data_IF_140604351805
#
_entry.id   IF_140604351805
#
_cell.length_a   1.000
_cell.length_b   1.000
_cell.length_c   1.000
_cell.angle_alpha   90.00
_cell.angle_beta   90.00
_cell.angle_gamma   90.00
#
_symmetry.space_group_name_H-M   'P 1'
#
loop_
_entity.id
_entity.type
_entity.pdbx_description
1 polymer ?
#
# COMPACT_ATOMS: atom_id res chain seq x y z
N UNK A 1 -7.60 6.31 17.37
CA UNK A 1 -7.47 5.34 16.48
C UNK A 1 -8.71 5.49 15.19
N UNK A 2 -9.50 6.26 15.83
CA UNK A 2 -10.60 6.71 14.56
C UNK A 2 -10.58 7.05 13.61
N UNK A 3 -9.57 7.90 13.40
CA UNK A 3 -9.50 8.80 12.09
C UNK A 3 -8.51 7.57 11.02
N UNK A 4 -8.17 6.96 11.78
CA UNK A 4 -7.22 6.23 10.54
C UNK A 4 -8.20 5.05 9.99
N UNK A 5 -8.87 4.52 11.04
CA UNK A 5 -9.93 3.78 10.09
C UNK A 5 -11.26 4.09 9.50
N UNK A 6 -10.92 5.19 9.72
CA UNK A 6 -12.54 6.35 8.75
C UNK A 6 -11.14 6.44 7.61
N UNK A 7 -10.31 6.56 7.99
CA UNK A 7 -9.60 6.99 6.06
C UNK A 7 -9.23 5.46 5.69
N UNK A 8 -9.25 4.38 6.07
CA UNK A 8 -9.44 3.23 5.96
C UNK A 8 -10.70 2.43 5.15
N UNK A 9 -11.70 3.32 5.97
CA UNK A 9 -12.94 2.90 5.19
C UNK A 9 -13.16 3.29 4.42
N UNK A 10 -13.04 4.90 4.06
CA UNK A 10 -13.18 5.11 2.73
C UNK A 10 -12.13 5.08 1.47
N UNK A 11 -11.27 4.29 1.91
CA UNK A 11 -10.64 3.80 0.30
C UNK A 11 -11.62 3.01 -0.55
N UNK A 12 -11.00 2.76 -1.48
CA UNK A 12 -11.81 2.01 -2.28
C UNK A 12 -11.14 0.46 -2.19
N UNK A 13 -12.14 -0.44 -2.48
CA UNK A 13 -11.70 -2.56 -1.58
C UNK A 13 -10.62 -2.44 -2.21
N UNK A 14 -10.12 -2.24 -3.54
CA UNK A 14 -9.06 -3.06 -4.19
C UNK A 14 -6.99 -2.35 -3.85
N UNK A 15 -7.73 -0.84 -3.06
CA UNK A 15 -6.89 -0.21 -2.44
C UNK A 15 -6.90 -1.24 -0.76
N UNK A 16 -7.73 -1.12 -0.04
CA UNK A 16 -7.66 -2.22 0.83
C UNK A 16 -6.95 -3.28 1.43
N UNK A 17 -6.94 -4.14 0.10
CA UNK A 17 -6.20 -5.14 0.17
C UNK A 17 -4.52 -5.03 -0.07
N UNK A 18 -4.32 -4.02 -1.25
CA UNK A 18 -3.23 -3.58 -1.69
C UNK A 18 -2.53 -3.21 0.11
N UNK A 19 -3.25 -2.25 0.62
CA UNK A 19 -2.80 -1.65 2.17
C UNK A 19 -2.36 -2.41 2.87
N UNK A 20 -3.04 -3.77 3.31
CA UNK A 20 -3.02 -4.45 4.61
C UNK A 20 -2.15 -5.54 4.40
N UNK A 21 -1.97 -5.95 3.07
CA UNK A 21 -0.53 -6.62 2.60
C UNK A 21 0.46 -5.99 2.71
N UNK A 22 0.62 -4.45 2.48
CA UNK A 22 1.98 -3.45 2.97
C UNK A 22 2.32 -4.11 4.50
N UNK A 23 1.17 -3.51 5.15
CA UNK A 23 1.42 -3.53 7.09
C UNK A 23 1.97 -4.87 7.64
N UNK A 24 1.57 -5.89 6.82
CA UNK A 24 2.00 -7.07 7.04
C UNK A 24 3.93 -7.23 6.20
N UNK A 25 4.39 -6.71 5.21
CA UNK A 25 5.19 -6.87 4.86
C UNK A 25 6.69 -5.91 5.32
N UNK A 26 6.09 -4.93 6.04
CA UNK A 26 6.99 -3.69 6.83
C UNK A 26 7.49 -4.38 7.76
N UNK A 27 7.99 -4.94 7.95
CA UNK A 27 9.09 -4.71 9.26
C UNK A 27 10.40 -3.98 9.15
N UNK A 28 10.56 -3.41 7.62
CA UNK A 28 11.25 -2.07 7.28
C UNK A 28 11.16 -0.79 7.39
N UNK A 29 11.39 0.03 7.43
CA UNK A 29 10.99 1.76 8.16
C UNK A 29 10.88 2.41 6.91
N UNK A 30 11.44 1.75 5.48
CA UNK A 30 11.09 2.59 3.92
C UNK A 30 11.71 1.41 3.26
N UNK A 31 10.57 1.59 2.12
CA UNK A 31 10.19 0.34 1.09
C UNK A 31 10.37 1.22 0.01
N UNK A 32 11.39 0.87 -1.23
CA UNK A 32 11.83 1.89 -2.50
C UNK A 32 10.22 0.80 -3.09
N UNK A 33 9.87 2.52 -3.95
CA UNK A 33 8.20 2.05 -5.12
C UNK A 33 8.56 1.14 -5.91
N UNK A 34 10.14 0.79 -6.33
CA UNK A 34 10.12 0.09 -7.70
C UNK A 34 9.63 -1.30 -7.10
N UNK A 35 9.86 -1.86 -5.40
CA UNK A 35 9.98 -3.19 -4.97
C UNK A 35 8.12 -3.33 -4.64
N UNK A 36 8.07 -1.99 -4.29
CA UNK A 36 6.52 -1.95 -3.68
C UNK A 36 5.52 -2.44 -4.91
N UNK A 37 5.91 -1.61 -6.34
CA UNK A 37 5.08 -1.80 -7.73
C UNK A 37 4.85 -3.12 -7.97
N UNK A 38 6.59 -3.99 -7.79
CA UNK A 38 6.50 -5.22 -8.74
C UNK A 38 6.07 -6.09 -7.28
N UNK A 39 6.10 -6.20 -5.79
CA UNK A 39 5.05 -7.17 -5.23
C UNK A 39 3.69 -7.15 -5.31
N UNK A 40 2.75 -5.80 -5.58
CA UNK A 40 1.78 -5.87 -5.72
C UNK A 40 1.03 -6.46 -7.51
N UNK A 41 2.10 -6.31 -8.29
CA UNK A 41 2.06 -7.28 -9.81
C UNK A 41 2.07 -8.55 -9.27
N UNK A 42 3.27 -8.68 -8.97
CA UNK A 42 3.38 -10.52 -8.62
C UNK A 42 2.16 -11.07 -7.92
N UNK A 43 1.35 -10.65 -6.43
CA UNK A 43 0.51 -10.78 -5.96
C UNK A 43 -0.92 -10.82 -6.91
N UNK A 44 -0.61 -10.22 -8.05
CA UNK A 44 -2.25 -10.28 -8.56
C UNK A 44 -2.96 -8.98 -8.45
N UNK A 45 -2.74 -7.69 -7.20
CA UNK A 45 -3.16 -6.75 -7.26
C UNK A 45 -3.45 -6.42 -8.07
N UNK A 46 -2.53 -5.77 -8.68
CA UNK A 46 -2.80 -5.00 -10.10
C UNK A 46 -2.57 -5.74 -11.18
N UNK A 47 -3.63 -5.63 -12.57
CA UNK A 47 -3.36 -6.06 -13.61
C UNK A 47 -3.18 -4.67 -14.72
N UNK A 48 -2.85 -5.19 -15.63
CA UNK A 48 -2.82 -4.22 -17.00
C UNK A 48 -4.23 -4.54 -17.71
N UNK A 49 -4.76 -3.58 -17.77
CA UNK A 49 -5.79 -3.18 -18.62
C UNK A 49 -5.35 -2.58 -19.95
N UNK A 50 -6.73 -2.21 -21.39
CA UNK A 50 -6.04 -1.87 -22.54
C UNK A 50 -5.69 -0.28 -22.51
N UNK A 51 -5.94 0.47 -21.90
CA UNK A 51 -5.33 2.12 -21.22
C UNK A 51 -3.67 1.97 -21.07
N UNK A 52 -3.65 1.49 -19.61
CA UNK A 52 -2.40 1.37 -18.76
C UNK A 52 -1.78 -0.04 -18.15
N UNK A 53 -0.46 0.15 -18.77
CA UNK A 53 -0.17 -0.48 -18.09
C UNK A 53 0.27 -1.29 -16.08
N UNK A 54 0.16 -2.23 -15.93
CA UNK A 54 0.43 -2.89 -14.27
C UNK A 54 1.08 -1.61 -13.46
N UNK A 55 2.23 -1.20 -14.02
CA UNK A 55 2.93 -0.44 -13.33
C UNK A 55 2.50 0.84 -12.94
N UNK A 56 1.91 1.73 -14.65
CA UNK A 56 1.32 2.62 -14.18
C UNK A 56 -0.16 3.01 -13.21
N UNK A 57 -0.80 1.72 -13.22
CA UNK A 57 -1.94 1.59 -12.55
C UNK A 57 -1.07 1.28 -10.84
N UNK A 58 -0.50 1.05 -10.36
CA UNK A 58 0.15 0.64 -9.41
C UNK A 58 0.69 1.73 -8.72
N UNK A 59 1.67 2.73 -9.45
CA UNK A 59 2.02 4.07 -9.20
C UNK A 59 0.43 4.99 -8.81
N UNK A 60 -0.61 4.98 -9.82
CA UNK A 60 -1.58 5.72 -9.81
C UNK A 60 -2.60 5.18 -7.87
N UNK A 61 -2.49 4.07 -7.61
CA UNK A 61 -2.73 3.54 -6.17
C UNK A 61 -1.61 3.92 -4.80
N UNK A 62 -0.37 3.80 -5.18
CA UNK A 62 0.25 4.74 -4.47
C UNK A 62 0.60 6.01 -4.03
N UNK A 63 0.02 6.59 -5.19
CA UNK A 63 -0.43 7.88 -5.01
C UNK A 63 -1.80 8.18 -4.27
N UNK A 64 -2.72 7.46 -4.32
CA UNK A 64 -4.19 7.37 -3.96
C UNK A 64 -3.69 7.51 -2.51
N UNK A 65 -3.04 6.39 -1.85
CA UNK A 65 -2.23 6.00 -0.36
C UNK A 65 -2.27 7.17 0.11
N UNK A 66 -0.85 7.98 -0.49
CA UNK A 66 -0.42 9.01 -0.38
C UNK A 66 -1.13 10.03 -0.08
N UNK A 67 -2.18 10.10 -1.08
CA UNK A 67 -3.24 11.24 -0.73
C UNK A 67 -3.99 11.00 0.36
N UNK A 68 -3.96 10.00 0.56
CA UNK A 68 -4.92 9.46 1.90
C UNK A 68 -4.18 9.84 3.39
N UNK A 69 -3.00 10.27 3.10
CA UNK A 69 -2.54 9.94 4.54
C UNK A 69 -1.51 8.72 5.26
N UNK A 70 -2.10 7.44 4.28
CA UNK A 70 -2.30 6.38 5.15
C UNK A 70 -0.60 5.82 4.45
N UNK A 71 -0.29 6.46 3.73
CA UNK A 71 1.44 5.94 3.39
C UNK A 71 2.08 7.56 3.34
N UNK A 72 3.54 7.85 3.74
CA UNK A 72 4.10 8.55 3.66
C UNK A 72 5.12 8.18 2.75
N UNK A 73 5.54 9.31 1.68
CA UNK A 73 6.87 9.34 1.14
C UNK A 73 7.56 9.63 2.27
N UNK A 74 8.90 8.43 2.58
CA UNK A 74 10.19 8.85 2.76
C UNK A 74 11.55 9.70 1.56
N UNK A 75 11.57 9.32 0.48
CA UNK A 75 12.59 9.86 -0.26
C UNK A 75 12.01 10.29 -1.35
N UNK A 76 12.29 11.09 -2.12
CA UNK A 76 12.23 11.52 -3.30
C UNK A 76 13.62 11.38 -3.97
N UNK A 77 13.70 11.42 -5.52
CA UNK A 77 14.30 11.67 -6.86
C UNK A 77 14.76 12.85 -6.50
N UNK A 78 15.86 13.43 -7.26
CA UNK A 78 16.38 14.91 -7.45
C UNK A 78 15.11 15.30 -8.01
N UNK A 79 14.67 14.91 -9.26
CA UNK A 79 13.65 15.23 -10.07
C UNK A 79 12.04 14.96 -9.37
N UNK A 80 11.69 14.83 -8.34
CA UNK A 80 10.68 15.48 -7.39
C UNK A 80 10.25 14.13 -7.14
N UNK A 81 10.49 12.82 -8.18
CA UNK A 81 9.61 11.31 -7.94
C UNK A 81 9.78 10.69 -6.67
N UNK A 82 8.69 9.94 -6.17
CA UNK A 82 9.13 9.35 -5.08
C UNK A 82 9.93 7.55 -5.37
N UNK A 83 10.76 8.02 -4.20
CA UNK A 83 11.65 7.06 -4.14
C UNK A 83 11.39 5.92 -3.21
N UNK A 84 11.41 6.10 -2.18
CA UNK A 84 10.94 5.63 -1.12
C UNK A 84 9.67 5.81 -0.24
N UNK A 85 8.72 4.85 0.51
CA UNK A 85 7.81 5.36 0.86
C UNK A 85 7.45 4.53 2.24
N UNK A 86 7.19 4.66 3.13
CA UNK A 86 6.46 4.38 4.86
C UNK A 86 5.21 4.21 5.04
N UNK A 87 4.86 3.24 6.35
CA UNK A 87 4.08 3.86 7.01
C UNK A 87 4.44 4.73 8.16
N UNK A 88 3.41 5.22 8.93
CA UNK A 88 3.45 5.27 10.43
C UNK A 88 3.37 3.91 11.12
N UNK A 89 3.97 4.21 12.30
CA UNK A 89 4.21 3.40 13.18
C UNK A 89 2.54 2.94 13.64
N UNK A 90 1.75 4.11 13.88
CA UNK A 90 0.15 3.60 13.97
C UNK A 90 -0.78 3.67 12.99
N UNK A 91 -0.14 3.85 12.19
CA UNK A 91 -0.89 2.87 10.77
C UNK A 91 -0.58 1.55 10.65
N UNK A 92 1.07 1.18 10.70
CA UNK A 92 1.45 -0.13 10.95
C UNK A 92 0.77 -0.97 11.88
N UNK A 93 0.39 -0.37 13.21
CA UNK A 93 -0.40 -0.91 14.14
C UNK A 93 -1.57 -1.56 13.36
N UNK A 94 -2.55 -0.36 13.45
CA UNK A 94 -3.91 -0.57 12.35
C UNK A 94 -3.82 -1.37 11.46
N UNK A 95 -2.83 -1.63 11.03
CA UNK A 95 -2.92 -2.50 9.39
C UNK A 95 -2.93 -4.09 10.24
N UNK A 96 -2.30 -4.01 10.87
CA UNK A 96 -1.69 -5.73 11.58
C UNK A 96 -2.85 -5.62 12.47
N UNK A 97 -3.33 -5.27 12.79
CA UNK A 97 -4.55 -5.73 13.97
C UNK A 97 -6.30 -5.86 12.78
N UNK A 98 -5.88 -5.03 11.66
CA UNK A 98 -7.21 -4.95 10.79
C UNK A 98 -6.93 -6.20 9.95
N UNK A 99 -5.56 -6.89 9.57
CA UNK A 99 -5.52 -7.84 8.43
C UNK A 99 -5.69 -8.97 9.49
N UNK A 100 -5.56 -9.15 10.68
CA UNK A 100 -6.18 -10.41 11.71
C UNK A 100 -7.47 -10.60 12.06
N UNK A 101 -7.94 -9.53 12.28
CA UNK A 101 -9.56 -9.34 12.12
C UNK A 101 -10.56 -9.74 10.64
N UNK A 102 -9.88 -9.11 9.75
CA UNK A 102 -10.25 -10.13 8.21
C UNK A 102 -9.91 -10.95 8.13
N UNK A 103 -9.43 -11.34 9.13
CA UNK A 103 -8.68 -13.14 8.34
C UNK A 103 -8.02 -13.29 6.73
N UNK A 104 -7.39 -11.65 6.41
CA UNK A 104 -6.28 -11.52 5.45
C UNK A 104 -5.23 -12.39 5.64
N UNK A 105 -4.51 -12.63 6.51
CA UNK A 105 -3.63 -13.92 7.12
C UNK A 105 -3.32 -15.63 6.65
N UNK A 106 -4.95 -15.74 6.17
CA UNK A 106 -5.06 -16.72 5.64
C UNK A 106 -5.75 -16.78 3.98
N UNK A 107 -5.59 -15.53 3.79
CA UNK A 107 -5.88 -15.41 2.54
C UNK A 107 -4.68 -15.73 1.22
N UNK A 108 -3.78 -14.89 1.71
CA UNK A 108 -2.33 -14.66 1.11
C UNK A 108 -1.48 -16.11 1.89
N UNK A 109 -2.32 -17.15 0.89
CA UNK A 109 -1.22 -18.13 0.45
C UNK A 109 0.10 -17.73 0.03
N UNK A 110 1.07 -18.75 0.74
CA UNK A 110 2.47 -18.74 0.37
C UNK A 110 2.55 -19.75 -0.57
#
# INVERSE_FOLDING_TARGET
>A
MDIIELSYKHLPSYLKQCFLYFGMFLEDEEVSVKKWIRIWIAEGFVQSNEMKSAEIIAMNYLVDLVTSNLVMVARRFPLGDMKTVRLHDLVLDFCLNKAKEENFLLKVDR
#
